data_IF_126952747025
#
_entry.id   IF_126952747025
#
_cell.length_a   1.000
_cell.length_b   1.000
_cell.length_c   1.000
_cell.angle_alpha   90.00
_cell.angle_beta   90.00
_cell.angle_gamma   90.00
#
_symmetry.space_group_name_H-M   'P 1'
#
loop_
_entity.id
_entity.type
_entity.pdbx_description
1 polymer ?
#
# COMPACT_ATOMS: atom_id res chain seq x y z
N UNK A 1 -2.44 6.80 -26.46
CA UNK A 1 -2.59 6.17 -27.88
C UNK A 1 -4.08 6.45 -28.12
N UNK A 2 -4.50 6.94 -28.78
CA UNK A 2 -6.21 6.66 -29.97
C UNK A 2 -5.92 5.40 -30.66
N UNK A 3 -6.35 4.25 -30.19
CA UNK A 3 -7.40 3.52 -31.66
C UNK A 3 -8.53 4.32 -31.33
N UNK A 4 -9.03 5.04 -32.51
CA UNK A 4 -9.93 5.18 -32.79
C UNK A 4 -11.35 4.30 -32.70
N UNK A 5 -11.09 3.04 -31.52
CA UNK A 5 -12.63 1.96 -31.51
C UNK A 5 -13.55 3.21 -31.80
N UNK A 6 -14.34 2.56 -32.79
CA UNK A 6 -15.60 3.87 -33.23
C UNK A 6 -16.88 3.58 -31.87
N UNK A 7 -16.32 4.94 -30.99
CA UNK A 7 -17.51 4.66 -30.04
C UNK A 7 -18.64 5.42 -30.45
N UNK A 8 -19.79 4.99 -30.33
CA UNK A 8 -21.71 5.38 -30.42
C UNK A 8 -22.37 5.77 -29.52
N UNK A 9 -22.67 6.95 -29.70
CA UNK A 9 -24.03 6.91 -28.18
C UNK A 9 -25.15 6.27 -29.53
N UNK A 10 -25.84 5.78 -28.36
CA UNK A 10 -27.12 4.90 -29.20
C UNK A 10 -28.42 6.07 -28.75
N UNK A 11 -28.72 6.58 -30.24
CA UNK A 11 -29.96 7.77 -29.85
C UNK A 11 -31.23 6.44 -29.37
N UNK A 12 -31.96 7.38 -29.78
CA UNK A 12 -33.61 6.62 -29.17
C UNK A 12 -34.26 6.02 -29.70
N UNK A 13 -33.89 6.07 -30.89
CA UNK A 13 -34.46 4.88 -31.91
C UNK A 13 -33.63 3.84 -32.16
N UNK A 14 -33.05 3.34 -31.53
CA UNK A 14 -31.45 2.37 -31.71
C UNK A 14 -31.05 2.76 -31.91
N UNK A 15 -30.42 3.05 -33.12
CA UNK A 15 -28.84 4.21 -34.08
C UNK A 15 -27.72 4.42 -33.24
N UNK A 16 -26.80 3.91 -34.30
CA UNK A 16 -25.77 4.30 -33.39
C UNK A 16 -25.02 5.43 -33.91
N UNK A 17 -25.04 6.24 -33.28
CA UNK A 17 -24.12 7.46 -33.98
C UNK A 17 -22.72 7.66 -33.59
N UNK A 18 -21.33 7.78 -34.47
CA UNK A 18 -20.38 7.58 -34.29
C UNK A 18 -20.11 8.85 -33.26
N UNK A 19 -19.02 9.11 -31.96
CA UNK A 19 -18.90 10.15 -30.77
C UNK A 19 -17.58 10.35 -30.81
N UNK A 20 -17.41 11.66 -31.19
CA UNK A 20 -16.30 12.47 -31.21
C UNK A 20 -16.01 13.26 -29.75
N UNK A 21 -15.81 13.11 -28.85
CA UNK A 21 -15.22 13.62 -27.67
C UNK A 21 -14.52 13.35 -26.24
N UNK A 22 -14.42 13.46 -25.52
CA UNK A 22 -13.58 12.59 -24.32
C UNK A 22 -14.46 12.05 -23.23
N UNK A 23 -14.04 11.41 -22.98
CA UNK A 23 -14.38 9.68 -22.46
C UNK A 23 -14.02 9.69 -21.44
N UNK A 24 -15.12 9.00 -20.18
CA UNK A 24 -14.87 8.95 -18.89
C UNK A 24 -15.35 7.29 -18.77
N UNK A 25 -13.96 6.71 -18.32
CA UNK A 25 -14.62 5.12 -18.10
C UNK A 25 -14.74 5.10 -16.63
N UNK A 26 -15.79 4.32 -16.21
CA UNK A 26 -16.49 4.10 -14.91
C UNK A 26 -16.58 3.00 -14.51
N UNK A 27 -16.31 2.61 -13.56
CA UNK A 27 -16.35 1.26 -12.56
C UNK A 27 -17.30 0.94 -11.44
N UNK A 28 -17.67 -0.19 -12.10
CA UNK A 28 -18.93 -0.68 -11.24
C UNK A 28 -18.74 -1.88 -10.22
N UNK A 29 -18.68 -1.40 -8.84
CA UNK A 29 -17.83 -3.37 -8.05
C UNK A 29 -19.43 -3.36 -7.41
N UNK A 30 -19.65 -4.55 -7.55
CA UNK A 30 -20.08 -5.45 -6.54
C UNK A 30 -20.11 -6.35 -5.56
N UNK A 31 -19.49 -5.99 -4.26
CA UNK A 31 -18.82 -7.12 -3.58
C UNK A 31 -19.64 -7.59 -2.90
N UNK A 32 -19.75 -8.90 -2.33
CA UNK A 32 -20.48 -9.88 -1.52
C UNK A 32 -19.52 -10.27 -0.31
N UNK A 33 -19.69 -10.60 1.03
CA UNK A 33 -18.94 -11.09 1.84
C UNK A 33 -19.52 -11.40 2.91
N UNK A 34 -19.13 -12.64 3.35
CA UNK A 34 -19.69 -13.36 5.01
C UNK A 34 -18.58 -13.45 5.40
N UNK A 35 -18.08 -12.65 6.76
CA UNK A 35 -16.79 -12.73 7.55
C UNK A 35 -17.54 -13.14 9.13
N UNK A 36 -16.78 -14.54 9.49
CA UNK A 36 -16.53 -14.73 11.14
C UNK A 36 -15.38 -14.70 11.02
N UNK A 37 -15.59 -14.07 12.46
CA UNK A 37 -13.89 -14.12 13.14
C UNK A 37 -14.30 -14.10 14.59
N UNK A 38 -13.02 -14.66 14.86
CA UNK A 38 -13.05 -14.74 16.63
C UNK A 38 -11.44 -14.66 16.66
N UNK A 39 -11.40 -13.82 18.00
CA UNK A 39 -10.04 -13.86 18.14
C UNK A 39 -9.98 -13.65 20.00
N UNK A 40 -8.92 -14.33 20.45
CA UNK A 40 -8.78 -14.26 21.54
C UNK A 40 -7.18 -13.98 22.17
N UNK A 41 -7.10 -13.71 23.19
CA UNK A 41 -5.59 -13.57 23.87
C UNK A 41 -5.85 -13.44 25.34
N UNK A 42 -5.04 -14.35 25.85
CA UNK A 42 -4.52 -14.65 27.37
C UNK A 42 -3.17 -14.37 27.41
N UNK A 43 -2.97 -13.78 28.30
CA UNK A 43 -1.28 -13.11 28.92
C UNK A 43 -1.22 -12.88 30.71
N UNK A 44 -0.18 -13.66 30.70
CA UNK A 44 -0.19 -13.81 32.60
C UNK A 44 1.37 -12.64 32.43
N UNK A 45 1.13 -11.92 32.81
CA UNK A 45 2.35 -10.49 33.55
C UNK A 45 2.79 -11.01 34.53
N UNK A 46 4.43 -10.45 35.11
CA UNK A 46 4.74 -10.73 36.59
C UNK A 46 6.03 -9.54 36.03
N UNK A 47 5.66 -8.87 37.35
CA UNK A 47 6.94 -7.70 37.67
C UNK A 47 7.87 -8.19 38.65
N UNK A 48 9.12 -8.14 38.98
CA UNK A 48 9.65 -8.60 40.31
C UNK A 48 10.45 -7.77 39.86
N UNK A 49 10.81 -6.62 40.84
CA UNK A 49 12.12 -5.85 41.44
C UNK A 49 12.32 -5.11 39.84
N UNK A 50 13.45 -4.96 39.49
CA UNK A 50 14.01 -4.59 38.13
C UNK A 50 13.27 -5.18 36.57
N UNK A 51 12.48 -5.95 36.49
CA UNK A 51 12.55 -7.48 35.30
C UNK A 51 10.56 -7.10 35.50
N UNK A 52 10.23 -7.24 34.17
CA UNK A 52 8.37 -8.13 34.08
C UNK A 52 8.87 -8.94 32.99
N UNK A 53 8.22 -10.09 32.90
CA UNK A 53 8.00 -11.14 32.00
C UNK A 53 6.67 -11.09 31.56
N UNK A 54 6.29 -11.46 30.76
CA UNK A 54 5.31 -11.38 29.86
C UNK A 54 5.28 -13.00 29.11
N UNK A 55 4.41 -13.73 29.16
CA UNK A 55 4.07 -15.35 28.75
C UNK A 55 2.77 -14.95 28.05
N UNK A 56 2.17 -15.20 27.36
CA UNK A 56 0.55 -15.27 26.14
C UNK A 56 1.04 -16.18 25.25
N UNK A 57 -0.85 -16.46 24.72
CA UNK A 57 -1.32 -17.19 23.74
C UNK A 57 -1.93 -16.59 22.92
N UNK A 58 -2.33 -16.21 21.91
CA UNK A 58 -2.88 -15.66 20.99
C UNK A 58 -3.97 -16.96 20.25
N UNK A 59 -5.31 -16.76 19.66
CA UNK A 59 -5.54 -17.32 19.27
C UNK A 59 -6.47 -16.75 17.92
N UNK A 60 -6.47 -17.01 16.78
CA UNK A 60 -7.44 -16.27 15.63
C UNK A 60 -8.13 -17.27 14.69
N UNK A 61 -9.37 -17.20 14.52
CA UNK A 61 -10.04 -18.09 13.97
C UNK A 61 -10.87 -16.77 12.58
N UNK A 62 -10.39 -17.25 11.34
CA UNK A 62 -11.14 -16.11 10.39
C UNK A 62 -11.42 -17.43 9.44
N UNK A 63 -12.95 -16.77 9.28
CA UNK A 63 -13.62 -17.57 8.23
C UNK A 63 -14.67 -16.94 6.69
N UNK A 64 -14.46 -16.48 5.76
CA UNK A 64 -14.91 -15.86 4.54
C UNK A 64 -15.49 -16.47 3.17
N UNK A 65 -16.24 -16.19 3.12
CA UNK A 65 -17.06 -16.44 1.79
C UNK A 65 -17.53 -15.27 0.99
N UNK A 66 -16.25 -14.74 0.30
CA UNK A 66 -16.09 -13.87 -0.46
C UNK A 66 -16.58 -13.58 -1.97
N UNK A 67 -17.39 -12.24 -2.90
CA UNK A 67 -17.40 -12.45 -4.10
C UNK A 67 -17.24 -10.74 -4.46
N UNK A 68 -16.80 -10.97 -5.65
CA UNK A 68 -16.15 -9.22 -6.01
C UNK A 68 -16.74 -9.26 -7.65
N UNK A 69 -17.42 -8.47 -8.03
CA UNK A 69 -17.62 -8.80 -9.93
C UNK A 69 -18.03 -7.24 -10.01
N UNK A 70 -16.87 -6.69 -11.36
CA UNK A 70 -16.16 -5.81 -11.58
C UNK A 70 -16.99 -5.10 -12.86
N UNK A 71 -17.15 -4.27 -13.05
CA UNK A 71 -17.89 -4.26 -14.82
C UNK A 71 -17.14 -2.70 -14.98
N UNK A 72 -16.97 -2.48 -16.22
CA UNK A 72 -17.30 -1.42 -16.82
C UNK A 72 -18.09 -0.44 -17.73
N UNK A 73 -17.81 0.42 -17.96
CA UNK A 73 -18.31 1.57 -18.73
C UNK A 73 -17.95 2.72 -19.27
N UNK A 74 -17.83 2.72 -20.55
CA UNK A 74 -17.56 4.47 -20.87
C UNK A 74 -19.02 5.64 -21.09
N UNK A 75 -18.36 6.30 -20.68
CA UNK A 75 -19.70 7.71 -20.98
C UNK A 75 -19.29 8.73 -21.48
N UNK A 76 -20.08 9.99 -22.47
CA UNK A 76 -19.52 11.08 -22.89
C UNK A 76 -19.75 12.31 -21.26
N UNK A 77 -18.36 13.03 -21.54
CA UNK A 77 -17.88 13.80 -20.40
C UNK A 77 -18.88 15.03 -20.76
N UNK A 78 -19.66 15.34 -20.67
CA UNK A 78 -21.56 16.00 -20.58
C UNK A 78 -22.06 16.74 -19.37
N UNK A 79 -22.92 17.53 -19.90
CA UNK A 79 -23.44 17.65 -18.05
C UNK A 79 -24.39 16.72 -17.80
N UNK A 80 -25.05 16.38 -19.10
CA UNK A 80 -26.19 14.88 -18.97
C UNK A 80 -24.85 13.72 -19.75
N UNK A 81 -24.50 13.26 -18.81
CA UNK A 81 -23.65 12.22 -19.29
C UNK A 81 -24.30 11.09 -20.23
N UNK A 82 -24.11 10.79 -21.30
CA UNK A 82 -24.54 9.66 -21.90
C UNK A 82 -23.60 7.79 -22.12
N UNK A 83 -24.54 7.08 -22.01
CA UNK A 83 -23.77 5.91 -22.07
C UNK A 83 -23.22 5.62 -23.95
N UNK A 84 -22.20 5.20 -23.80
CA UNK A 84 -20.91 5.20 -25.06
C UNK A 84 -21.19 3.70 -25.11
N UNK A 85 -21.28 2.95 -26.15
CA UNK A 85 -21.39 1.87 -26.94
C UNK A 85 -20.47 1.10 -28.10
N UNK A 86 -20.10 0.31 -28.27
CA UNK A 86 -19.02 -0.23 -29.13
C UNK A 86 -20.06 -0.75 -30.23
N UNK A 87 -19.58 -1.16 -31.56
CA UNK A 87 -19.59 -1.52 -32.50
C UNK A 87 -19.55 -3.28 -32.35
N UNK A 88 -20.47 -4.28 -31.98
CA UNK A 88 -20.28 -5.53 -31.19
C UNK A 88 -20.64 -5.39 -30.21
N UNK A 89 -20.88 -4.44 -29.37
CA UNK A 89 -21.18 -4.48 -27.53
C UNK A 89 -22.38 -3.73 -27.51
N UNK A 90 -23.55 -3.77 -27.81
CA UNK A 90 -24.59 -2.96 -27.91
C UNK A 90 -25.27 -2.48 -25.96
N UNK A 91 -24.87 -3.68 -25.26
CA UNK A 91 -25.24 -2.73 -24.12
C UNK A 91 -24.11 -1.68 -23.05
N UNK A 92 -23.52 -1.14 -23.89
CA UNK A 92 -22.71 -0.53 -23.58
C UNK A 92 -21.62 -1.03 -21.80
N UNK A 93 -21.34 -1.72 -21.99
CA UNK A 93 -20.57 -2.63 -21.11
C UNK A 93 -19.51 -3.19 -21.54
N UNK A 94 -18.36 -2.29 -21.95
CA UNK A 94 -17.22 -2.66 -23.05
C UNK A 94 -16.20 -3.80 -22.31
N UNK A 95 -16.14 -3.44 -20.98
CA UNK A 95 -15.25 -4.59 -20.23
C UNK A 95 -15.91 -5.25 -18.93
N UNK A 96 -16.19 -6.43 -19.64
CA UNK A 96 -16.81 -7.46 -18.30
C UNK A 96 -15.30 -7.69 -17.31
N UNK A 97 -15.67 -7.84 -15.87
CA UNK A 97 -14.51 -8.35 -15.35
C UNK A 97 -15.09 -9.29 -15.28
N UNK A 98 -16.60 -9.72 -15.22
CA UNK A 98 -16.93 -11.13 -14.96
C UNK A 98 -15.77 -11.89 -15.58
N UNK A 99 -15.71 -11.97 -16.51
CA UNK A 99 -14.67 -12.92 -17.08
C UNK A 99 -13.00 -12.84 -16.63
N UNK A 100 -12.41 -11.94 -16.86
CA UNK A 100 -10.97 -11.36 -16.29
C UNK A 100 -10.96 -11.33 -14.27
N UNK A 101 -11.46 -10.24 -13.72
CA UNK A 101 -11.03 -9.74 -12.64
C UNK A 101 -12.44 -9.74 -11.91
N UNK A 102 -13.22 -10.50 -11.99
CA UNK A 102 -14.14 -11.22 -10.56
C UNK A 102 -13.10 -11.93 -9.76
N UNK A 103 -13.44 -11.60 -8.38
CA UNK A 103 -12.59 -12.43 -7.47
C UNK A 103 -13.47 -12.76 -6.46
N UNK A 104 -13.21 -14.40 -6.38
CA UNK A 104 -14.21 -16.00 -5.45
C UNK A 104 -13.06 -15.93 -4.57
N UNK A 105 -13.21 -16.53 -2.95
CA UNK A 105 -12.40 -17.28 -2.69
C UNK A 105 -13.67 -17.57 -1.52
N UNK A 106 -13.45 -18.42 -0.88
CA UNK A 106 -13.68 -18.83 0.54
C UNK A 106 -13.23 -20.20 1.33
N UNK A 107 -12.98 -20.12 2.04
CA UNK A 107 -12.06 -20.87 3.04
C UNK A 107 -11.63 -20.07 4.90
N UNK A 108 -10.82 -20.50 5.60
CA UNK A 108 -10.85 -20.22 6.66
C UNK A 108 -9.04 -20.31 6.98
N UNK A 109 -8.58 -19.55 7.70
CA UNK A 109 -7.36 -19.25 8.61
C UNK A 109 -7.08 -19.35 10.01
N UNK A 110 -6.34 -20.01 10.39
CA UNK A 110 -6.58 -20.10 12.06
C UNK A 110 -5.11 -20.03 12.30
N UNK A 111 -4.86 -19.13 13.37
CA UNK A 111 -3.73 -19.07 13.85
C UNK A 111 -3.56 -19.05 15.34
N UNK A 112 -2.64 -20.05 15.79
CA UNK A 112 -2.03 -19.96 17.03
C UNK A 112 -0.90 -19.86 17.43
N UNK A 113 -0.57 -18.72 18.41
CA UNK A 113 0.87 -18.08 18.61
C UNK A 113 1.02 -18.28 20.46
N UNK A 114 1.90 -18.45 20.86
CA UNK A 114 2.37 -18.26 21.72
C UNK A 114 3.83 -17.33 21.78
N UNK A 115 3.81 -16.70 22.51
CA UNK A 115 5.19 -15.33 22.78
C UNK A 115 5.15 -15.71 24.34
N UNK A 116 6.46 -15.08 24.55
CA UNK A 116 7.05 -14.64 25.97
C UNK A 116 8.05 -13.08 25.32
N UNK A 117 7.87 -12.34 26.69
CA UNK A 117 8.71 -11.06 26.32
C UNK A 117 9.39 -10.83 27.78
N UNK A 118 10.46 -10.37 27.82
CA UNK A 118 11.23 -9.85 29.26
C UNK A 118 11.98 -8.43 29.14
N UNK A 119 11.55 -7.87 30.10
CA UNK A 119 11.90 -6.13 30.37
C UNK A 119 13.05 -5.98 31.34
N UNK A 120 13.76 -5.77 31.32
CA UNK A 120 15.04 -6.07 32.33
C UNK A 120 15.69 -4.74 32.56
N UNK A 121 15.69 -4.19 33.57
CA UNK A 121 16.48 -2.55 34.22
C UNK A 121 17.69 -3.51 34.31
N UNK A 122 18.52 -3.67 34.15
CA UNK A 122 20.10 -4.56 34.69
C UNK A 122 20.73 -3.58 35.55
N UNK A 123 20.67 -2.45 35.08
CA UNK A 123 20.98 -1.32 36.03
C UNK A 123 20.28 0.35 36.19
N UNK A 124 20.76 1.12 36.63
CA UNK A 124 19.96 2.26 36.30
C UNK A 124 20.40 2.73 35.40
N UNK A 125 21.55 2.38 34.48
CA UNK A 125 21.93 2.91 33.35
C UNK A 125 21.61 2.06 32.19
N UNK A 126 21.19 0.98 32.56
CA UNK A 126 20.95 -0.14 31.36
C UNK A 126 19.23 -1.07 31.31
N UNK A 127 18.99 -0.95 30.39
CA UNK A 127 18.03 -1.43 29.86
C UNK A 127 17.54 -2.30 28.77
N UNK A 128 17.08 -3.73 28.94
CA UNK A 128 17.44 -4.36 27.92
C UNK A 128 15.99 -4.64 27.74
N UNK A 129 15.00 -4.68 26.67
CA UNK A 129 14.07 -5.44 26.22
C UNK A 129 14.03 -7.10 24.58
N UNK A 130 13.81 -8.09 25.34
CA UNK A 130 14.09 -9.16 24.36
C UNK A 130 12.69 -9.70 24.34
N UNK A 131 12.08 -10.55 23.18
CA UNK A 131 10.99 -11.17 23.52
C UNK A 131 10.82 -12.17 21.73
N UNK A 132 10.40 -13.17 21.70
CA UNK A 132 10.03 -14.38 20.63
C UNK A 132 8.57 -14.27 20.30
N UNK A 133 8.30 -14.85 19.50
CA UNK A 133 6.84 -15.64 19.20
C UNK A 133 7.16 -16.43 17.89
N UNK A 134 5.91 -17.69 18.56
CA UNK A 134 5.75 -18.93 17.26
C UNK A 134 4.55 -17.95 17.18
N UNK A 135 4.33 -19.01 15.48
CA UNK A 135 2.60 -18.81 15.36
C UNK A 135 2.46 -19.87 14.39
N UNK A 136 1.60 -20.74 14.50
CA UNK A 136 1.26 -21.76 14.05
C UNK A 136 0.05 -21.10 12.95
N UNK A 137 0.10 -21.30 11.69
CA UNK A 137 -1.02 -20.85 10.61
C UNK A 137 -1.46 -22.11 9.73
N UNK A 138 -2.47 -22.26 9.96
CA UNK A 138 -3.35 -23.10 9.32
C UNK A 138 -4.34 -22.29 7.67
N UNK A 139 -4.48 -22.70 6.82
CA UNK A 139 -5.14 -21.86 6.00
C UNK A 139 -5.56 -22.73 4.80
N UNK A 140 -7.31 -23.08 4.57
CA UNK A 140 -7.75 -23.89 3.84
C UNK A 140 -8.50 -23.19 2.86
N UNK A 141 -9.06 -23.44 1.79
CA UNK A 141 -10.23 -23.10 1.24
C UNK A 141 -9.91 -23.32 -0.41
N UNK A 142 -11.08 -22.72 -1.40
CA UNK A 142 -11.09 -22.27 -2.24
C UNK A 142 -11.61 -21.29 -3.46
N UNK A 143 -10.94 -21.28 -4.45
CA UNK A 143 -10.88 -19.83 -5.48
C UNK A 143 -11.17 -20.16 -6.43
N UNK A 144 -12.27 -19.39 -7.89
CA UNK A 144 -12.71 -19.65 -8.58
C UNK A 144 -11.11 -19.51 -10.03
N UNK A 145 -10.06 -19.14 -9.62
CA UNK A 145 -9.32 -19.97 -10.66
C UNK A 145 -9.45 -20.59 -11.62
N UNK A 146 -9.44 -20.41 -12.96
CA UNK A 146 -9.61 -21.37 -14.73
C UNK A 146 -8.97 -22.04 -14.93
N UNK A 147 -8.40 -22.67 -15.26
CA UNK A 147 -7.59 -23.23 -15.93
C UNK A 147 -7.84 -24.11 -17.12
N UNK A 148 -7.43 -23.97 -18.35
CA UNK A 148 -7.99 -25.13 -19.40
C UNK A 148 -7.19 -26.15 -19.39
N UNK A 149 -7.44 -27.44 -20.55
CA UNK A 149 -6.99 -28.70 -20.68
C UNK A 149 -5.56 -28.67 -20.53
N UNK A 150 -4.84 -27.60 -21.14
CA UNK A 150 -3.37 -27.61 -20.85
C UNK A 150 -2.73 -27.68 -19.54
N UNK A 151 -3.85 -27.14 -18.50
CA UNK A 151 -3.31 -26.08 -17.60
C UNK A 151 -2.75 -24.54 -17.41
N UNK A 152 -2.97 -24.25 -18.56
CA UNK A 152 -3.01 -22.46 -18.72
C UNK A 152 -4.19 -21.62 -18.31
N UNK A 153 -3.73 -20.36 -17.51
CA UNK A 153 -4.97 -20.20 -16.76
C UNK A 153 -5.83 -19.30 -17.68
N UNK A 154 -7.03 -19.31 -17.77
CA UNK A 154 -8.07 -19.18 -18.82
C UNK A 154 -9.04 -17.74 -18.30
N UNK A 155 -8.66 -17.54 -17.23
CA UNK A 155 -9.42 -16.24 -16.31
C UNK A 155 -10.09 -17.02 -14.70
N UNK A 156 -11.33 -15.69 -14.85
CA UNK A 156 -12.28 -16.07 -14.04
C UNK A 156 -13.37 -15.70 -14.17
N UNK A 157 -14.14 -16.94 -13.29
CA UNK A 157 -15.68 -16.91 -13.06
C UNK A 157 -16.15 -16.09 -12.02
N UNK A 158 -17.39 -15.87 -12.37
CA UNK A 158 -18.24 -15.19 -11.02
C UNK A 158 -18.52 -16.46 -10.11
N UNK A 159 -18.74 -16.27 -9.24
CA UNK A 159 -18.53 -17.68 -7.73
C UNK A 159 -19.98 -17.85 -8.07
N UNK A 160 -20.84 -17.23 -8.58
CA UNK A 160 -22.22 -18.17 -8.53
C UNK A 160 -22.56 -19.42 -9.89
N UNK A 161 -21.24 -18.95 -10.64
CA UNK A 161 -21.12 -20.36 -12.02
C UNK A 161 -20.26 -21.49 -11.71
N UNK A 162 -19.83 -21.91 -10.42
CA UNK A 162 -19.21 -22.86 -9.97
C UNK A 162 -19.58 -24.25 -10.06
N UNK A 163 -19.54 -24.94 -11.74
CA UNK A 163 -19.72 -25.93 -12.32
C UNK A 163 -20.44 -25.68 -13.66
N UNK A 164 -20.16 -24.35 -13.87
CA UNK A 164 -20.79 -24.22 -15.40
C UNK A 164 -19.66 -24.70 -16.35
N UNK A 165 -20.06 -24.27 -17.47
CA UNK A 165 -19.00 -24.80 -18.82
C UNK A 165 -18.18 -23.15 -19.37
N UNK A 166 -17.23 -23.77 -19.33
CA UNK A 166 -16.91 -22.15 -20.00
C UNK A 166 -16.71 -22.05 -21.35
N UNK A 167 -16.49 -21.00 -22.00
CA UNK A 167 -16.53 -20.75 -23.50
C UNK A 167 -15.72 -21.99 -24.51
N UNK A 168 -15.01 -22.35 -23.66
CA UNK A 168 -14.08 -23.75 -23.68
C UNK A 168 -14.06 -24.54 -23.95
N UNK A 169 -15.59 -24.80 -23.44
CA UNK A 169 -15.64 -26.46 -23.24
C UNK A 169 -15.51 -27.24 -21.56
N UNK A 170 -14.95 -26.25 -21.00
CA UNK A 170 -13.92 -26.56 -20.01
C UNK A 170 -15.00 -26.20 -18.46
N UNK A 171 -15.06 -27.28 -18.00
CA UNK A 171 -15.95 -27.25 -16.63
C UNK A 171 -15.22 -26.78 -15.56
N UNK A 172 -16.12 -25.69 -14.83
CA UNK A 172 -15.68 -24.72 -14.17
C UNK A 172 -15.73 -25.61 -12.29
N UNK A 173 -14.29 -25.78 -12.20
CA UNK A 173 -14.15 -26.17 -10.09
C UNK A 173 -13.20 -25.04 -9.61
N UNK A 174 -13.64 -25.07 -8.56
CA UNK A 174 -12.94 -23.77 -7.51
C UNK A 174 -11.63 -25.22 -7.32
N UNK A 175 -10.47 -23.98 -7.78
CA UNK A 175 -9.31 -24.28 -7.04
C UNK A 175 -8.88 -24.56 -5.73
N UNK A 176 -8.92 -25.67 -5.36
CA UNK A 176 -8.53 -26.20 -3.57
C UNK A 176 -7.15 -25.75 -3.22
N UNK A 177 -7.07 -25.12 -2.00
CA UNK A 177 -5.74 -24.94 -1.50
C UNK A 177 -5.55 -25.27 0.00
N UNK A 178 -4.78 -25.85 0.14
CA UNK A 178 -4.46 -26.85 2.25
C UNK A 178 -3.11 -26.32 2.11
N UNK A 179 -2.66 -24.81 3.49
CA UNK A 179 -1.06 -24.88 3.99
C UNK A 179 -1.67 -25.03 5.32
N UNK A 180 -0.15 -25.02 5.69
CA UNK A 180 0.24 -24.81 7.16
C UNK A 180 1.88 -24.49 7.36
N UNK A 181 1.70 -23.18 8.32
CA UNK A 181 2.82 -22.93 8.46
C UNK A 181 3.73 -22.39 9.08
N UNK A 182 4.21 -22.48 10.36
CA UNK A 182 5.08 -21.93 11.08
C UNK A 182 6.09 -20.32 11.00
N UNK A 183 5.52 -19.34 11.59
CA UNK A 183 5.83 -18.20 11.66
C UNK A 183 6.69 -17.73 12.62
N UNK A 184 7.21 -17.03 12.92
CA UNK A 184 8.66 -16.37 13.90
C UNK A 184 8.89 -14.77 14.13
N UNK A 185 8.66 -14.23 14.87
CA UNK A 185 9.19 -12.83 15.58
C UNK A 185 10.18 -13.05 16.57
N UNK A 186 11.16 -12.27 16.27
CA UNK A 186 12.09 -12.05 17.67
C UNK A 186 11.85 -10.59 17.55
N UNK A 187 12.18 -10.22 18.99
CA UNK A 187 12.53 -8.63 18.85
C UNK A 187 13.53 -8.63 19.98
N UNK A 188 15.18 -7.48 20.28
CA UNK A 188 15.28 -7.19 20.94
C UNK A 188 16.38 -6.07 21.04
N UNK A 189 16.10 -5.37 22.15
CA UNK A 189 15.86 -3.37 22.29
C UNK A 189 17.71 -3.51 23.15
N UNK A 190 18.23 -2.45 23.31
CA UNK A 190 19.01 -2.32 24.44
C UNK A 190 18.90 -0.90 24.52
N UNK A 191 18.74 -0.15 25.66
CA UNK A 191 19.16 1.60 26.26
C UNK A 191 20.49 1.48 26.67
N UNK A 192 21.11 2.51 26.84
CA UNK A 192 22.26 2.84 27.72
C UNK A 192 22.39 4.37 28.18
N UNK A 193 21.90 4.86 29.14
CA UNK A 193 21.83 6.21 29.55
C UNK A 193 23.14 6.48 29.76
N UNK A 194 24.14 7.33 29.29
CA UNK A 194 25.17 7.82 29.67
C UNK A 194 24.94 9.00 30.32
N UNK A 195 24.19 9.91 30.40
CA UNK A 195 24.01 11.24 31.41
C UNK A 195 22.47 11.03 31.67
N UNK A 196 21.87 11.39 32.84
CA UNK A 196 20.12 11.72 32.41
C UNK A 196 19.58 11.77 31.29
N UNK A 197 20.11 13.35 30.84
CA UNK A 197 19.28 13.30 29.28
C UNK A 197 20.16 12.87 28.19
N UNK A 198 20.92 12.17 28.06
CA UNK A 198 21.86 11.84 27.25
C UNK A 198 22.10 9.76 27.05
N UNK A 199 21.95 9.15 26.16
CA UNK A 199 21.82 7.86 25.59
C UNK A 199 21.93 7.22 24.79
N UNK A 200 22.27 5.69 24.40
CA UNK A 200 22.22 5.37 23.32
C UNK A 200 21.29 4.42 22.93
N UNK A 201 20.75 4.00 22.14
CA UNK A 201 19.70 2.77 22.20
C UNK A 201 20.43 2.17 20.47
N UNK A 202 19.93 0.68 20.59
CA UNK A 202 19.70 -0.38 19.73
C UNK A 202 18.86 -0.99 19.45
N UNK A 203 18.32 -1.49 18.67
CA UNK A 203 17.10 -2.63 18.53
C UNK A 203 17.17 -3.13 16.58
N UNK A 204 16.71 -4.71 17.06
CA UNK A 204 16.62 -6.05 16.08
C UNK A 204 15.47 -6.59 16.00
N UNK A 205 14.66 -6.28 15.40
CA UNK A 205 13.59 -7.07 14.98
C UNK A 205 13.90 -7.99 13.87
N UNK A 206 13.23 -9.20 13.84
CA UNK A 206 12.72 -9.70 12.98
C UNK A 206 11.61 -10.97 12.68
N UNK A 207 10.63 -10.94 11.76
CA UNK A 207 9.81 -11.55 11.74
C UNK A 207 9.86 -12.20 10.17
N UNK A 208 8.80 -13.03 10.20
CA UNK A 208 8.34 -13.90 8.83
C UNK A 208 6.74 -14.08 8.67
N UNK A 209 6.43 -13.58 7.52
CA UNK A 209 5.38 -13.96 7.09
C UNK A 209 4.70 -14.59 6.15
N UNK A 210 3.92 -15.22 5.97
CA UNK A 210 2.91 -16.09 5.13
C UNK A 210 1.68 -15.07 4.15
N UNK A 211 1.27 -15.59 3.27
CA UNK A 211 0.39 -15.12 2.65
C UNK A 211 -1.20 -15.19 3.64
N UNK A 212 -2.08 -14.85 3.69
CA UNK A 212 -3.29 -14.74 4.26
C UNK A 212 -4.36 -14.93 2.79
N UNK A 213 -5.52 -15.42 3.90
CA UNK A 213 -6.29 -15.76 2.45
C UNK A 213 -6.87 -15.13 1.97
N UNK A 214 -6.69 -13.78 2.17
CA UNK A 214 -7.13 -13.26 0.59
C UNK A 214 -6.31 -12.85 -0.41
N UNK A 215 -4.80 -13.37 -0.11
CA UNK A 215 -3.88 -13.31 -0.94
C UNK A 215 -4.11 -14.66 -2.03
N UNK A 216 -5.15 -14.67 -1.84
CA UNK A 216 -5.81 -16.68 -2.72
C UNK A 216 -7.13 -16.17 -4.14
N UNK A 217 -7.68 -14.46 -3.32
CA UNK A 217 -8.49 -14.11 -4.23
C UNK A 217 -8.03 -13.90 -5.64
N UNK A 218 -7.04 -13.52 -5.93
CA UNK A 218 -6.63 -13.41 -7.34
C UNK A 218 -6.82 -14.93 -8.14
N UNK A 219 -6.96 -15.08 -9.35
CA UNK A 219 -7.17 -16.17 -10.12
C UNK A 219 -5.15 -16.65 -10.44
N UNK A 220 -4.85 -16.42 -10.16
CA UNK A 220 -2.66 -16.68 -10.10
C UNK A 220 -2.82 -16.71 -7.96
N UNK A 221 -2.05 -18.04 -8.20
CA UNK A 221 -1.73 -18.24 -6.72
C UNK A 221 -0.87 -17.44 -6.42
N UNK A 222 -0.33 -17.25 -5.19
CA UNK A 222 0.53 -16.20 -4.56
C UNK A 222 1.12 -17.22 -4.37
N UNK A 223 2.77 -16.53 -4.67
CA UNK A 223 4.10 -17.10 -3.92
C UNK A 223 3.68 -17.67 -2.74
N UNK A 224 3.88 -18.45 -2.40
CA UNK A 224 3.97 -19.04 -0.69
C UNK A 224 5.36 -19.13 0.12
N UNK A 225 6.13 -18.51 -0.73
CA UNK A 225 7.20 -19.02 0.13
C UNK A 225 7.43 -17.59 1.62
N UNK A 226 8.42 -18.02 2.26
CA UNK A 226 8.43 -17.07 3.78
C UNK A 226 9.00 -15.98 3.35
N UNK A 227 8.07 -14.73 3.71
CA UNK A 227 8.76 -13.21 3.61
C UNK A 227 9.66 -13.20 5.16
N UNK A 228 10.52 -12.65 5.14
CA UNK A 228 11.50 -12.19 6.09
C UNK A 228 11.85 -10.87 6.21
N UNK A 229 11.79 -10.16 6.92
CA UNK A 229 11.60 -9.14 7.38
C UNK A 229 12.54 -8.76 8.76
N UNK A 230 13.98 -8.80 8.33
CA UNK A 230 15.32 -8.42 9.37
C UNK A 230 15.50 -6.30 9.59
N UNK A 231 15.17 -6.11 10.55
CA UNK A 231 14.92 -5.25 10.98
C UNK A 231 16.33 -4.41 11.88
N UNK A 232 17.08 -3.57 11.89
CA UNK A 232 18.23 -3.62 12.45
C UNK A 232 18.49 -1.79 12.80
N UNK A 233 18.25 -1.28 13.80
CA UNK A 233 18.32 0.45 14.57
C UNK A 233 19.29 0.43 15.10
N UNK A 234 20.31 1.13 15.29
CA UNK A 234 21.11 1.99 16.34
C UNK A 234 21.38 3.97 16.49
N UNK A 235 21.65 4.24 17.28
CA UNK A 235 21.59 5.85 17.49
C UNK A 235 21.30 6.24 19.30
N UNK A 236 21.23 7.43 19.20
CA UNK A 236 21.08 8.11 20.56
C UNK A 236 19.64 9.03 20.63
N UNK A 237 20.32 9.16 22.04
CA UNK A 237 18.59 9.88 22.10
C UNK A 237 19.19 11.36 22.90
N UNK A 238 18.76 12.74 22.73
CA UNK A 238 19.00 13.66 24.24
C UNK A 238 17.61 14.28 24.74
N UNK A 239 17.23 14.17 25.62
CA UNK A 239 15.82 14.57 26.55
C UNK A 239 16.23 15.61 27.57
N UNK A 240 15.68 16.66 27.43
CA UNK A 240 15.56 18.00 28.55
C UNK A 240 14.31 18.39 28.15
N UNK A 241 13.62 18.97 29.21
CA UNK A 241 12.87 19.72 29.51
C UNK A 241 12.32 20.53 28.13
N UNK A 242 13.06 20.86 27.34
CA UNK A 242 12.52 21.67 26.34
C UNK A 242 13.19 20.99 25.21
N UNK A 243 13.73 20.22 24.91
CA UNK A 243 14.06 19.28 23.72
C UNK A 243 13.88 17.60 23.54
N UNK A 244 13.55 17.20 23.21
CA UNK A 244 13.60 15.32 23.45
C UNK A 244 14.02 15.12 21.90
N UNK A 245 14.67 14.60 21.53
CA UNK A 245 15.72 14.19 20.55
C UNK A 245 16.00 12.79 20.44
N UNK A 246 15.63 12.02 18.74
CA UNK A 246 16.17 10.69 19.12
C UNK A 246 16.40 10.84 16.99
N UNK A 247 18.07 10.08 17.02
CA UNK A 247 18.47 10.37 15.85
C UNK A 247 19.06 8.61 15.76
N UNK A 248 18.74 7.84 14.76
CA UNK A 248 18.66 6.39 14.39
C UNK A 248 18.86 6.22 12.60
N UNK A 249 20.33 5.37 12.57
CA UNK A 249 20.40 5.29 11.55
C UNK A 249 19.78 3.93 11.71
N UNK A 250 18.95 2.96 10.33
CA UNK A 250 17.92 2.03 10.14
C UNK A 250 19.12 0.92 8.88
N UNK A 251 19.06 -0.40 8.90
CA UNK A 251 18.47 -1.37 8.22
C UNK A 251 17.32 -1.86 8.08
N UNK A 252 16.97 -2.15 7.39
CA UNK A 252 15.61 -3.25 6.92
C UNK A 252 16.05 -3.96 5.62
N UNK A 253 15.60 -5.00 5.53
CA UNK A 253 15.28 -5.54 4.71
C UNK A 253 13.90 -6.78 4.59
N UNK A 254 13.55 -6.66 3.58
CA UNK A 254 12.07 -7.48 3.11
C UNK A 254 12.17 -8.46 1.43
N UNK A 255 12.48 -9.97 2.11
CA UNK A 255 12.50 -10.52 0.94
C UNK A 255 11.05 -11.15 0.18
N UNK A 256 11.12 -12.25 -0.73
CA UNK A 256 10.49 -12.86 -1.46
C UNK A 256 8.31 -11.66 -1.02
N UNK A 257 8.79 -10.62 -1.57
CA UNK A 257 7.97 -10.00 -1.78
C UNK A 257 7.01 -9.97 -3.03
N UNK A 258 5.54 -10.03 -2.70
CA UNK A 258 4.72 -11.11 -3.85
C UNK A 258 4.02 -9.69 -4.58
N UNK A 259 4.13 -9.57 -5.75
CA UNK A 259 3.67 -8.73 -6.67
C UNK A 259 3.03 -9.17 -8.05
N UNK A 260 2.19 -8.56 -8.88
CA UNK A 260 2.11 -8.89 -10.25
C UNK A 260 1.79 -7.81 -11.01
N UNK A 261 2.61 -8.06 -12.16
CA UNK A 261 2.49 -6.93 -12.82
C UNK A 261 1.95 -6.79 -14.27
N UNK A 262 1.29 -5.80 -15.10
CA UNK A 262 0.05 -6.48 -15.66
C UNK A 262 1.07 -6.04 -17.28
N UNK A 263 1.72 -6.63 -17.88
CA UNK A 263 3.42 -6.83 -19.11
C UNK A 263 2.23 -5.88 -20.13
N UNK A 264 2.14 -4.87 -21.21
CA UNK A 264 1.48 -4.84 -22.46
C UNK A 264 2.55 -4.87 -23.16
N UNK A 265 1.88 -5.87 -24.35
CA UNK A 265 3.20 -6.45 -25.63
C UNK A 265 3.03 -4.58 -26.34
N UNK A 266 4.65 -4.72 -26.93
CA UNK A 266 5.07 -3.43 -27.38
C UNK A 266 4.37 -3.35 -28.48
N UNK A 267 4.09 -4.47 -29.11
CA UNK A 267 3.80 -4.44 -30.92
C UNK A 267 2.21 -4.46 -30.60
N UNK A 268 1.27 -4.78 -29.78
CA UNK A 268 -0.23 -5.24 -30.03
C UNK A 268 -0.62 -4.90 -28.27
N UNK A 269 -0.50 -3.44 -28.00
CA UNK A 269 -1.13 -2.99 -26.77
C UNK A 269 -2.68 -3.63 -26.26
N UNK A 270 -3.72 -4.35 -27.01
CA UNK A 270 -4.37 -4.38 -26.16
C UNK A 270 -4.29 -6.10 -25.67
N UNK A 271 -3.19 -6.99 -26.10
CA UNK A 271 -2.58 -7.74 -24.94
C UNK A 271 -1.98 -7.20 -23.80
N UNK A 272 -2.53 -7.29 -22.69
CA UNK A 272 -1.70 -7.45 -21.32
C UNK A 272 -1.75 -8.47 -21.01
N UNK A 273 -0.51 -9.01 -20.43
CA UNK A 273 -0.15 -10.69 -19.65
C UNK A 273 0.31 -10.03 -18.15
N UNK A 274 -0.10 -10.81 -17.03
CA UNK A 274 -0.44 -10.62 -15.93
C UNK A 274 1.29 -11.59 -15.72
N UNK A 275 2.48 -10.76 -15.13
CA UNK A 275 3.75 -11.47 -14.55
C UNK A 275 3.92 -11.40 -13.32
N UNK A 276 3.33 -12.82 -12.65
CA UNK A 276 3.78 -12.72 -10.72
C UNK A 276 4.97 -12.54 -10.70
N UNK A 277 5.30 -12.30 -10.03
CA UNK A 277 7.08 -11.78 -9.43
C UNK A 277 7.20 -12.29 -8.14
N UNK A 278 8.11 -12.44 -7.54
CA UNK A 278 9.11 -12.88 -6.15
C UNK A 278 9.95 -11.92 -6.22
N UNK A 279 10.12 -10.14 -5.13
CA UNK A 279 11.15 -9.50 -5.10
C UNK A 279 11.79 -9.37 -3.64
N UNK A 280 12.56 -9.10 -3.82
CA UNK A 280 13.30 -8.39 -2.61
C UNK A 280 13.43 -6.89 -2.26
N UNK A 281 13.44 -6.21 -1.16
CA UNK A 281 13.87 -5.06 -0.66
C UNK A 281 14.57 -4.50 0.41
N UNK A 282 15.93 -3.71 0.06
CA UNK A 282 16.88 -3.19 1.20
C UNK A 282 16.69 -1.85 1.11
N UNK A 283 16.35 -1.46 2.23
CA UNK A 283 16.78 -0.17 2.67
C UNK A 283 17.56 0.22 3.91
N UNK A 284 18.37 1.27 3.74
CA UNK A 284 19.81 1.80 4.41
C UNK A 284 18.86 3.27 4.40
N UNK A 285 18.79 3.63 5.97
CA UNK A 285 18.03 4.77 6.30
C UNK A 285 18.37 5.51 7.93
N UNK A 286 18.61 6.82 7.83
CA UNK A 286 18.94 7.08 9.12
C UNK A 286 17.70 8.66 9.41
N UNK A 287 16.99 8.41 10.37
CA UNK A 287 16.01 9.42 11.05
C UNK A 287 16.09 10.11 12.16
N UNK A 288 16.04 11.25 12.16
CA UNK A 288 15.99 11.81 13.02
C UNK A 288 14.92 12.69 13.57
N UNK A 289 14.36 12.70 14.58
CA UNK A 289 12.99 13.32 15.50
C UNK A 289 13.61 13.82 16.54
N UNK A 290 12.75 15.10 16.38
CA UNK A 290 12.97 15.74 17.70
C UNK A 290 11.56 16.97 17.57
N UNK A 291 11.35 17.07 19.45
CA UNK A 291 10.44 17.92 19.15
C UNK A 291 10.92 19.20 20.52
N UNK A 292 10.81 20.06 19.96
CA UNK A 292 11.23 21.56 20.55
C UNK A 292 10.16 22.37 21.16
N UNK A 293 10.91 22.69 22.44
CA UNK A 293 9.39 23.63 23.30
C UNK A 293 10.60 24.61 24.19
N UNK A 294 11.38 25.34 23.64
CA UNK A 294 11.69 26.58 24.04
C UNK A 294 11.50 27.79 24.86
N UNK A 295 10.09 28.21 24.70
CA UNK A 295 9.12 28.45 25.72
C UNK A 295 7.62 28.14 25.66
N UNK A 296 7.06 28.60 26.54
CA UNK A 296 5.70 28.34 27.10
C UNK A 296 4.62 28.43 26.17
N UNK A 297 4.04 27.40 25.62
CA UNK A 297 2.86 27.69 24.44
C UNK A 297 3.69 27.21 22.66
N UNK A 298 4.74 27.75 22.96
CA UNK A 298 5.14 27.21 21.73
C UNK A 298 6.39 25.70 21.35
N UNK A 299 5.52 25.15 20.79
CA UNK A 299 5.90 23.80 20.15
C UNK A 299 6.46 23.64 18.58
N UNK A 300 7.58 22.70 18.15
CA UNK A 300 8.22 22.78 17.13
C UNK A 300 8.62 21.03 17.26
N UNK A 301 7.88 20.51 16.11
CA UNK A 301 8.29 19.13 15.57
C UNK A 301 8.96 19.00 14.43
N UNK A 302 10.50 18.54 14.34
CA UNK A 302 11.06 18.05 13.01
C UNK A 302 11.56 16.87 12.76
N UNK A 303 10.95 16.23 11.99
CA UNK A 303 11.60 15.21 11.23
C UNK A 303 12.52 15.10 10.27
N UNK A 304 13.36 14.73 10.11
CA UNK A 304 14.64 14.46 8.94
C UNK A 304 14.36 13.06 8.69
N UNK A 305 14.04 12.47 7.52
CA UNK A 305 14.31 11.04 7.12
C UNK A 305 15.32 10.76 5.56
N UNK A 306 16.28 10.07 6.21
CA UNK A 306 17.34 10.01 4.36
C UNK A 306 17.05 8.45 4.29
N UNK A 307 16.42 8.06 3.45
CA UNK A 307 16.14 6.41 2.98
C UNK A 307 16.67 5.99 1.62
N UNK A 308 17.44 4.90 1.22
CA UNK A 308 17.72 4.35 0.46
C UNK A 308 17.04 2.97 0.02
N UNK A 309 15.81 3.01 -0.30
CA UNK A 309 14.89 1.61 -0.72
C UNK A 309 15.46 1.37 -2.33
N UNK A 310 16.14 0.32 -2.29
CA UNK A 310 16.76 -0.20 -3.53
C UNK A 310 16.23 -2.00 -3.79
N UNK A 311 15.55 -2.16 -5.11
CA UNK A 311 15.21 -3.84 -5.40
C UNK A 311 16.79 -4.42 -4.92
N UNK A 312 16.59 -5.91 -4.95
CA UNK A 312 17.75 -6.51 -4.46
C UNK A 312 17.69 -7.88 -5.55
N UNK A 313 16.43 -8.46 -6.26
CA UNK A 313 15.83 -9.38 -6.87
C UNK A 313 14.42 -8.64 -7.33
N UNK A 314 14.68 -8.86 -8.56
CA UNK A 314 13.66 -8.09 -9.30
C UNK A 314 13.20 -8.43 -10.64
N UNK A 315 13.01 -9.34 -10.95
CA UNK A 315 13.29 -9.78 -12.48
C UNK A 315 11.80 -10.94 -12.66
N UNK A 316 11.24 -10.78 -14.12
CA UNK A 316 10.45 -11.37 -14.17
C UNK A 316 10.16 -10.95 -15.88
N UNK A 317 9.75 -12.63 -16.55
CA UNK A 317 9.60 -12.02 -18.24
C UNK A 317 7.86 -12.96 -18.30
N UNK A 318 7.59 -12.41 -19.35
CA UNK A 318 6.12 -13.09 -19.99
C UNK A 318 6.19 -12.93 -21.42
N UNK A 319 6.45 -13.96 -22.02
CA UNK A 319 6.39 -13.93 -23.88
C UNK A 319 4.52 -14.03 -24.45
N UNK A 320 4.26 -13.10 -25.22
CA UNK A 320 3.49 -12.86 -25.53
C UNK A 320 3.02 -13.50 -27.19
N UNK A 321 1.89 -13.19 -27.49
CA UNK A 321 1.01 -14.06 -28.62
C UNK A 321 2.12 -14.56 -29.56
N UNK A 322 2.78 -12.96 -30.19
CA UNK A 322 3.24 -12.57 -31.24
C UNK A 322 4.95 -13.36 -31.55
N UNK A 323 5.53 -14.27 -29.88
CA UNK A 323 6.19 -14.22 -29.31
C UNK A 323 7.27 -13.36 -29.06
N UNK A 324 7.04 -11.85 -28.52
CA UNK A 324 7.84 -11.23 -28.27
C UNK A 324 8.31 -11.36 -26.75
N UNK A 325 9.05 -11.18 -26.15
CA UNK A 325 9.37 -11.18 -24.80
C UNK A 325 9.27 -10.16 -23.80
N UNK A 326 8.22 -9.68 -22.87
CA UNK A 326 8.37 -8.27 -22.14
C UNK A 326 9.25 -9.06 -20.86
N UNK A 327 10.12 -8.47 -20.95
CA UNK A 327 11.20 -8.72 -19.60
C UNK A 327 11.72 -7.39 -19.01
N UNK A 328 11.34 -7.95 -17.62
CA UNK A 328 11.45 -6.74 -16.41
C UNK A 328 12.97 -7.33 -15.80
N UNK A 329 14.11 -6.60 -15.31
CA UNK A 329 15.25 -6.40 -14.04
C UNK A 329 14.96 -5.48 -13.81
N UNK A 330 14.45 -4.94 -12.56
CA UNK A 330 14.65 -3.80 -12.39
C UNK A 330 16.16 -3.89 -10.78
N UNK A 331 16.84 -4.77 -10.45
CA UNK A 331 17.60 -5.22 -9.69
C UNK A 331 18.59 -4.16 -9.62
N UNK A 332 18.74 -3.81 -8.15
CA UNK A 332 19.44 -2.09 -8.37
C UNK A 332 19.26 -0.51 -8.20
N UNK A 333 17.56 -0.94 -8.95
CA UNK A 333 17.09 0.23 -8.72
C UNK A 333 16.39 0.42 -8.30
N UNK A 334 15.86 1.95 -7.43
CA UNK A 334 15.59 2.48 -6.25
C UNK A 334 13.63 2.32 -6.55
N UNK A 335 13.39 2.10 -5.69
CA UNK A 335 11.81 1.71 -5.00
C UNK A 335 10.89 2.57 -5.62
N UNK A 336 9.78 2.79 -6.54
CA UNK A 336 8.69 3.57 -6.79
C UNK A 336 8.15 4.64 -5.81
N UNK A 337 8.17 5.93 -5.51
CA UNK A 337 7.17 6.53 -4.90
C UNK A 337 7.72 6.88 -3.96
N UNK A 338 9.28 6.04 -3.16
CA UNK A 338 9.65 6.55 -2.22
C UNK A 338 10.71 7.61 -2.25
N UNK A 339 10.46 8.92 -1.85
CA UNK A 339 11.63 10.05 -1.98
C UNK A 339 12.65 9.76 -1.23
N UNK A 340 13.67 9.68 -1.32
CA UNK A 340 15.02 9.78 -0.43
C UNK A 340 15.40 10.30 0.46
N UNK A 341 14.96 11.59 0.43
CA UNK A 341 14.76 12.45 1.83
C UNK A 341 13.46 13.15 1.72
N UNK A 342 13.02 12.93 3.10
CA UNK A 342 11.87 13.68 3.72
C UNK A 342 12.13 14.52 4.63
N UNK A 343 11.65 15.78 4.84
CA UNK A 343 11.42 16.57 5.86
C UNK A 343 10.52 17.14 6.41
N UNK A 344 10.23 16.83 7.70
CA UNK A 344 8.76 17.69 8.18
C UNK A 344 9.21 18.69 9.14
N UNK A 345 8.19 20.21 9.03
CA UNK A 345 8.76 21.30 9.70
C UNK A 345 7.30 21.53 10.68
N UNK A 346 6.86 21.38 11.90
CA UNK A 346 5.48 21.05 12.35
C UNK A 346 6.10 22.38 13.38
N UNK A 347 5.83 23.64 12.86
CA UNK A 347 5.57 24.69 14.43
C UNK A 347 4.41 24.57 14.56
N UNK A 348 3.73 25.23 16.02
CA UNK A 348 2.53 25.24 16.57
C UNK A 348 3.10 26.47 17.72
N UNK A 349 1.54 27.47 17.96
CA UNK A 349 1.86 27.81 19.34
C UNK A 349 0.46 28.23 19.45
N UNK A 350 0.11 28.15 20.83
CA UNK A 350 -0.68 27.85 22.01
C UNK A 350 -0.85 29.64 22.19
N UNK A 351 -1.41 30.51 21.30
CA UNK A 351 -1.75 32.28 21.71
C UNK A 351 -2.52 32.47 23.23
N UNK A 352 -3.70 31.52 23.48
CA UNK A 352 -4.00 31.48 24.52
C UNK A 352 -4.50 29.68 25.00
N UNK A 353 -4.61 29.68 26.31
CA UNK A 353 -5.14 28.30 26.19
C UNK A 353 -6.10 27.25 25.24
N UNK A 354 -6.83 28.45 24.81
CA UNK A 354 -8.39 27.91 24.07
C UNK A 354 -7.72 28.40 22.18
N UNK A 355 -7.14 28.79 22.35
CA UNK A 355 -6.74 29.36 20.87
C UNK A 355 -5.08 29.07 20.51
N UNK A 356 -5.08 28.06 19.37
CA UNK A 356 -3.80 27.07 18.67
C UNK A 356 -3.34 27.99 17.21
N UNK A 357 -2.22 27.98 16.75
CA UNK A 357 -1.47 28.01 15.37
C UNK A 357 -1.04 27.10 15.10
N UNK A 358 -1.28 26.50 14.02
CA UNK A 358 -0.16 25.55 13.20
C UNK A 358 0.29 25.87 11.89
N UNK A 359 1.24 25.47 11.84
CA UNK A 359 1.68 25.15 10.15
C UNK A 359 2.24 23.60 10.17
N UNK A 360 2.58 23.03 9.04
CA UNK A 360 3.46 21.73 8.42
C UNK A 360 4.01 21.95 7.31
N UNK A 361 5.22 21.85 7.40
CA UNK A 361 5.92 21.78 6.02
C UNK A 361 6.45 20.76 5.80
N UNK A 362 5.90 19.96 4.36
CA UNK A 362 6.87 18.74 4.48
C UNK A 362 7.28 18.53 2.80
N UNK A 363 8.62 18.49 3.34
CA UNK A 363 9.41 18.04 1.45
C UNK A 363 9.58 16.82 1.60
N UNK A 364 9.43 16.27 0.32
CA UNK A 364 9.71 15.01 -0.14
C UNK A 364 10.64 15.42 -1.46
N UNK A 365 11.73 14.62 -1.25
CA UNK A 365 12.99 14.42 -2.63
C UNK A 365 12.21 13.75 -3.98
N UNK A 366 12.49 13.88 -4.83
CA UNK A 366 12.39 13.07 -6.20
C UNK A 366 12.18 11.75 -5.63
N UNK A 367 10.80 11.10 -6.42
CA UNK A 367 10.75 10.02 -6.36
C UNK A 367 10.21 9.20 -8.24
N UNK A 368 10.79 8.25 -8.08
CA UNK A 368 10.85 7.17 -9.42
C UNK A 368 9.33 6.88 -9.61
N UNK A 369 8.64 7.28 -10.48
CA UNK A 369 6.87 6.65 -11.22
C UNK A 369 7.35 5.54 -11.72
N UNK A 370 8.08 4.81 -12.22
CA UNK A 370 7.99 3.93 -12.73
C UNK A 370 9.31 2.91 -12.40
N UNK A 371 9.38 1.67 -12.73
CA UNK A 371 9.82 0.32 -12.07
C UNK A 371 11.81 0.64 -12.51
N UNK A 372 11.92 0.55 -13.85
CA UNK A 372 12.79 0.47 -14.84
C UNK A 372 13.90 2.10 -14.27
N UNK A 373 13.10 3.36 -13.45
CA UNK A 373 13.76 4.26 -12.89
C UNK A 373 13.48 5.61 -14.09
N UNK A 374 13.31 5.25 -14.90
CA UNK A 374 13.18 6.07 -16.47
C UNK A 374 12.28 7.49 -16.07
N UNK A 375 11.19 7.22 -15.64
CA UNK A 375 10.56 8.75 -15.26
C UNK A 375 10.83 9.11 -14.02
N UNK A 376 10.42 10.09 -13.35
CA UNK A 376 10.06 10.50 -12.22
C UNK A 376 9.19 12.12 -11.83
N UNK A 377 9.10 11.99 -10.82
CA UNK A 377 8.69 13.42 -10.53
C UNK A 377 9.69 14.36 -9.18
N UNK A 378 9.80 15.32 -9.75
CA UNK A 378 10.83 16.37 -8.89
C UNK A 378 10.36 16.41 -7.53
N UNK A 379 11.02 17.02 -6.60
CA UNK A 379 11.18 17.03 -5.04
C UNK A 379 9.90 18.11 -5.16
N UNK A 380 9.16 18.23 -3.91
CA UNK A 380 8.05 19.10 -3.94
C UNK A 380 7.96 19.30 -2.78
N UNK A 381 7.06 20.39 -2.31
CA UNK A 381 6.49 20.87 -0.64
C UNK A 381 5.20 20.59 -0.54
N UNK A 382 4.80 19.62 0.39
CA UNK A 382 2.91 19.73 1.11
C UNK A 382 2.92 20.52 2.31
N UNK A 383 2.01 21.67 2.20
CA UNK A 383 2.18 22.25 3.01
C UNK A 383 0.34 22.39 3.30
N UNK A 384 0.55 22.68 5.36
CA UNK A 384 -0.62 22.84 5.45
C UNK A 384 -0.94 23.94 6.58
N UNK A 385 -1.70 24.09 7.55
CA UNK A 385 -1.78 25.35 8.55
C UNK A 385 -3.12 25.52 9.01
N UNK A 386 -3.34 26.00 10.24
CA UNK A 386 -4.68 25.96 10.43
C UNK A 386 -4.86 27.28 11.96
N UNK A 387 -5.64 26.90 12.48
CA UNK A 387 -6.47 27.52 13.51
C UNK A 387 -7.20 27.03 14.13
N UNK A 388 -6.98 26.45 15.82
CA UNK A 388 -7.99 25.66 16.56
C UNK A 388 -8.40 26.71 17.52
N UNK A 389 -9.71 26.67 17.98
CA UNK A 389 -10.30 27.73 18.42
C UNK A 389 -10.93 26.82 19.89
N UNK A 390 -11.31 26.72 20.63
CA UNK A 390 -12.31 26.34 21.54
C UNK A 390 -12.96 27.47 22.21
N UNK A 391 -14.04 27.68 21.73
CA UNK A 391 -14.73 29.35 21.93
C UNK A 391 -15.41 28.90 23.75
N UNK A 392 -16.12 27.70 23.95
CA UNK A 392 -16.20 27.50 25.15
C UNK A 392 -16.37 25.67 25.13
N UNK A 393 -16.81 25.57 26.31
CA UNK A 393 -17.48 23.56 26.72
C UNK A 393 -18.20 23.30 25.93
N UNK A 394 -19.00 24.54 24.81
CA UNK A 394 -19.81 23.40 23.89
C UNK A 394 -19.61 23.47 22.85
N UNK A 395 -18.44 24.71 22.41
CA UNK A 395 -18.15 25.14 20.63
C UNK A 395 -17.13 25.22 20.32
N UNK A 396 -16.23 24.64 19.55
CA UNK A 396 -14.91 24.76 18.92
C UNK A 396 -14.80 25.10 17.58
N UNK A 397 -13.99 25.62 17.20
CA UNK A 397 -13.61 26.03 15.37
C UNK A 397 -12.79 25.70 15.60
N UNK A 398 -12.60 25.24 13.78
CA UNK A 398 -11.61 24.71 13.11
C UNK A 398 -11.29 25.86 11.94
N UNK A 399 -10.26 26.04 11.35
CA UNK A 399 -10.30 26.39 9.95
C UNK A 399 -8.43 25.97 9.91
N UNK A 400 -8.47 25.14 8.58
CA UNK A 400 -7.22 24.38 8.12
C UNK A 400 -7.10 24.85 6.41
N UNK A 401 -6.09 25.49 6.49
CA UNK A 401 -5.75 25.61 4.73
C UNK A 401 -4.57 24.49 4.49
N UNK A 402 -5.12 23.90 3.06
CA UNK A 402 -4.06 22.68 2.84
C UNK A 402 -3.20 23.26 1.29
N UNK A 403 -2.44 22.78 1.04
CA UNK A 403 -1.34 23.55 0.15
C UNK A 403 -1.20 25.01 -0.14
N UNK A 404 -0.77 25.84 1.03
CA UNK A 404 -1.09 27.31 1.26
C UNK A 404 -0.12 27.62 0.42
N UNK A 405 1.11 27.42 -0.15
CA UNK A 405 1.85 27.93 -1.04
C UNK A 405 1.36 27.62 -2.68
N UNK A 406 0.61 27.05 -2.50
CA UNK A 406 -0.61 26.56 -3.94
C UNK A 406 0.32 25.95 -5.23
N UNK A 407 1.51 25.00 -4.79
CA UNK A 407 2.21 23.96 -5.44
C UNK A 407 1.02 23.38 -6.35
N UNK A 408 1.69 23.14 -7.54
CA UNK A 408 1.47 22.02 -8.45
C UNK A 408 2.04 21.35 -9.07
N UNK A 409 1.67 20.04 -9.61
CA UNK A 409 2.66 18.94 -10.13
C UNK A 409 1.50 17.40 -9.32
N UNK A 410 2.75 16.61 -10.19
CA UNK A 410 1.98 14.70 -9.94
C UNK A 410 3.07 14.21 -8.97
N UNK A 411 2.28 13.57 -8.84
CA UNK A 411 3.01 11.68 -8.00
C UNK A 411 2.71 10.77 -7.88
N UNK A 412 3.32 9.89 -7.24
CA UNK A 412 2.51 8.59 -7.18
C UNK A 412 3.65 7.52 -8.61
N UNK A 413 3.01 7.05 -9.17
CA UNK A 413 3.43 5.79 -10.10
C UNK A 413 2.91 6.12 -11.58
N UNK A 414 3.64 5.78 -12.61
CA UNK A 414 3.22 6.17 -14.23
C UNK A 414 2.43 4.72 -14.79
N UNK A 415 1.27 4.56 -14.47
CA UNK A 415 0.36 3.06 -15.22
C UNK A 415 0.82 2.84 -16.58
N UNK A 416 1.43 2.21 -17.22
CA UNK A 416 1.36 1.66 -18.61
C UNK A 416 2.63 2.06 -18.96
N UNK A 417 3.57 1.91 -18.06
CA UNK A 417 5.30 2.57 -18.04
C UNK A 417 6.16 1.84 -17.96
N UNK A 418 5.52 0.22 -17.44
CA UNK A 418 6.56 -0.77 -16.43
C UNK A 418 7.81 -1.27 -17.56
N UNK A 419 7.60 -1.09 -18.76
CA UNK A 419 8.40 -1.82 -20.08
C UNK A 419 9.61 -0.58 -19.93
N UNK A 420 9.01 0.69 -19.89
CA UNK A 420 10.17 1.82 -20.80
C UNK A 420 10.93 2.37 -19.92
N UNK A 421 11.98 1.81 -20.63
CA UNK A 421 13.71 2.03 -20.57
C UNK A 421 14.00 3.56 -20.23
N UNK A 422 15.14 4.04 -19.86
CA UNK A 422 15.80 5.11 -20.14
C UNK A 422 16.16 5.82 -21.16
N UNK A 423 16.47 4.92 -21.96
CA UNK A 423 17.07 5.06 -23.31
C UNK A 423 15.66 5.79 -24.03
N UNK A 424 14.50 4.53 -24.10
CA UNK A 424 13.25 5.23 -24.31
C UNK A 424 12.39 5.77 -24.37
N UNK A 425 12.58 6.62 -22.70
CA UNK A 425 12.13 7.34 -22.69
C UNK A 425 11.50 9.11 -23.25
N UNK A 426 12.27 8.91 -24.11
CA UNK A 426 12.26 10.62 -24.97
C UNK A 426 11.56 9.83 -26.30
N UNK A 427 10.95 8.87 -26.63
CA UNK A 427 10.04 8.55 -27.71
C UNK A 427 8.53 8.57 -26.78
N UNK A 428 7.78 8.88 -25.44
CA UNK A 428 6.65 8.67 -24.85
C UNK A 428 6.92 10.27 -24.71
N UNK A 429 7.65 11.50 -25.46
CA UNK A 429 7.28 12.40 -25.26
C UNK A 429 5.92 12.75 -25.57
N UNK A 430 4.97 13.59 -25.25
CA UNK A 430 4.08 13.78 -25.84
C UNK A 430 2.44 12.97 -25.75
N UNK A 431 2.93 11.95 -24.56
CA UNK A 431 2.07 11.04 -24.65
C UNK A 431 1.41 11.45 -23.54
N UNK A 432 -0.16 11.06 -22.80
CA UNK A 432 -1.14 11.22 -21.85
C UNK A 432 -0.22 10.06 -21.08
N UNK A 433 -0.26 10.57 -20.01
CA UNK A 433 0.04 9.43 -18.95
C UNK A 433 -0.62 9.50 -17.84
N UNK A 434 -0.95 8.56 -16.96
CA UNK A 434 -2.11 8.72 -16.03
C UNK A 434 -1.25 8.91 -14.44
N UNK A 435 -1.37 9.63 -14.08
CA UNK A 435 -0.68 10.06 -12.62
C UNK A 435 -2.00 11.03 -11.56
N UNK A 436 -1.55 10.85 -10.24
CA UNK A 436 -2.16 11.50 -9.05
C UNK A 436 -1.39 12.79 -8.90
N UNK A 437 -2.15 14.16 -8.55
CA UNK A 437 -2.11 14.98 -8.66
C UNK A 437 -1.83 15.98 -6.88
N UNK A 438 -1.00 16.42 -6.82
CA UNK A 438 -0.59 17.51 -5.17
C UNK A 438 -2.07 18.09 -5.46
N UNK A 439 -2.68 17.94 -4.27
CA UNK A 439 -4.17 18.52 -3.74
C UNK A 439 -3.91 19.85 -3.88
N UNK A 440 -4.98 20.51 -4.71
CA UNK A 440 -5.23 21.85 -4.95
C UNK A 440 -4.99 22.73 -3.43
N UNK A 441 -4.99 24.24 -4.01
CA UNK A 441 -5.04 25.31 -2.54
C UNK A 441 -6.63 24.50 -1.96
N UNK A 442 -6.46 24.63 -1.18
CA UNK A 442 -7.87 23.93 -0.29
C UNK A 442 -7.86 24.62 0.86
N UNK A 443 -9.13 25.44 1.43
CA UNK A 443 -9.77 25.88 2.84
C UNK A 443 -11.15 25.11 3.36
N UNK A 444 -10.72 24.56 4.55
CA UNK A 444 -11.99 23.54 4.85
C UNK A 444 -12.31 24.29 6.65
N UNK A 445 -13.29 24.32 6.90
CA UNK A 445 -13.86 24.88 7.93
C UNK A 445 -14.36 23.77 8.66
N UNK A 446 -14.28 23.90 10.13
CA UNK A 446 -15.07 23.04 10.74
C UNK A 446 -15.73 23.29 12.14
N UNK A 447 -16.99 23.18 12.39
CA UNK A 447 -17.25 23.12 13.87
C UNK A 447 -17.45 22.29 14.71
N UNK A 448 -17.25 21.27 15.77
CA UNK A 448 -17.64 20.65 16.95
C UNK A 448 -18.39 21.52 17.92
N UNK A 449 -19.70 20.56 18.27
CA UNK A 449 -20.37 20.93 18.88
C UNK A 449 -20.62 19.60 20.07
N UNK A 450 -20.89 20.16 21.17
CA UNK A 450 -21.11 19.13 22.45
C UNK A 450 -22.40 19.47 23.11
N UNK A 451 -23.23 18.42 23.49
CA UNK A 451 -24.63 18.70 23.79
C UNK A 451 -24.43 18.42 25.19
#
# INVERSE_FOLDING_TARGET
YRRQRQMCIRDRDGTLKPYEGYVQSRMSCLNRGKIDEFFATSELSRSYRNTTWRIGVNEWHYKVDYASNTTMYDHTVEEYPERLVREGNTDGVYYDFNKNASEYYKGHENKLAVYATHDWDISPKWNVYYGARLEWQHLEGENAAVYDAEGNAVGRFPDYYLGAVSDKGVRITPRLFDYDWMNMAFTAAATYKLTREFGFTADFTYNTQRPGLSNFAPATMPNTDKISVPLGRAGGYYNTDWISLTSLFSYISKTNNNSTLNLINPNDQTEILAAPLSYDIQTIGWTTDAVIKPFKGFNFHFLFTYQSPTYKKYETSVTFKDGTVGEIDATGNIVTEIPKVLVELDPSYNITNDLRVWASFRYFSKTYANIKNAYYFNGRWETFGGINWTVNKHLALSATVINFLNQTGAKGSIAGAELVDKKDAASYNGHWMAGSYIRPFTVELAASIRF
#
